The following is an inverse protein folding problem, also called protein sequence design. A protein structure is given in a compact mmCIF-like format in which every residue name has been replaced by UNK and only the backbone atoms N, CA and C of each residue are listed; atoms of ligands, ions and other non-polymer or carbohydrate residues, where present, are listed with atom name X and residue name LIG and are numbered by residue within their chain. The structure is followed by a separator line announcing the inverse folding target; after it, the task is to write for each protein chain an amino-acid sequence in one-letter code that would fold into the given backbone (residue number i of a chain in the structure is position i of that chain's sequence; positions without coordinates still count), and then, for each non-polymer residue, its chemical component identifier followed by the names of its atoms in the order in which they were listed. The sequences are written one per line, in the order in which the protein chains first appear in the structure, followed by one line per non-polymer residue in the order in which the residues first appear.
data_IF_085623535402
#
_entry.id   IF_085623535402
#
_cell.length_a   1.000
_cell.length_b   1.000
_cell.length_c   1.000
_cell.angle_alpha   90.00
_cell.angle_beta   90.00
_cell.angle_gamma   90.00
#
_symmetry.space_group_name_H-M   'P 1'
#
loop_
_entity.id
_entity.type
_entity.pdbx_description
1 polymer ?
#
# COMPACT_ATOMS: atom_id res chain seq x y z
N UNK A 1 -16.41 14.92 6.32
CA UNK A 1 -17.12 13.72 7.17
C UNK A 1 -16.71 12.63 6.83
N UNK A 2 -17.16 11.68 7.14
CA UNK A 2 -16.53 10.01 7.30
C UNK A 2 -16.68 9.85 5.90
N UNK A 3 -17.89 9.85 5.05
CA UNK A 3 -18.48 9.46 3.62
C UNK A 3 -17.56 9.96 3.01
N UNK A 4 -17.00 11.27 2.98
CA UNK A 4 -16.30 12.58 1.86
C UNK A 4 -14.80 11.24 2.10
N UNK A 5 -14.36 11.29 2.96
CA UNK A 5 -13.31 10.41 3.51
C UNK A 5 -13.34 9.38 2.38
N UNK A 6 -13.96 8.34 2.79
CA UNK A 6 -14.43 6.97 1.80
C UNK A 6 -14.74 7.53 0.03
N UNK A 7 -15.45 8.67 -0.19
CA UNK A 7 -15.10 8.81 -1.10
C UNK A 7 -13.76 9.40 -2.09
N UNK A 8 -13.26 10.05 -1.33
CA UNK A 8 -11.64 10.64 -1.68
C UNK A 8 -10.74 9.27 -1.53
N UNK A 9 -11.02 8.47 -0.60
CA UNK A 9 -9.93 7.46 -0.63
C UNK A 9 -9.65 6.21 -2.60
N UNK A 10 -10.83 6.00 -3.07
CA UNK A 10 -10.97 5.80 -4.65
C UNK A 10 -10.96 6.59 -4.97
N UNK A 11 -11.09 8.09 -5.11
CA UNK A 11 -10.89 8.32 -6.04
C UNK A 11 -9.95 10.29 -5.71
N UNK A 12 -8.72 9.52 -5.23
CA UNK A 12 -7.50 10.38 -5.27
C UNK A 12 -7.13 11.18 -6.20
N UNK A 13 -7.51 10.75 -7.35
CA UNK A 13 -7.45 11.98 -8.64
C UNK A 13 -8.11 12.69 -9.10
N UNK A 14 -9.30 13.02 -7.97
CA UNK A 14 -9.94 14.98 -8.04
C UNK A 14 -9.88 15.40 -7.27
N UNK A 15 -8.59 14.84 -5.82
CA UNK A 15 -7.97 16.13 -5.63
C UNK A 15 -7.87 17.53 -5.81
N UNK A 16 -8.20 18.43 -5.04
CA UNK A 16 -8.10 19.86 -5.54
C UNK A 16 -7.20 20.67 -4.71
N UNK A 17 -6.41 21.45 -4.67
CA UNK A 17 -5.64 22.42 -3.43
C UNK A 17 -6.38 23.89 -4.33
N UNK A 18 -6.67 24.77 -3.04
CA UNK A 18 -6.86 26.64 -3.48
C UNK A 18 -5.43 26.90 -3.29
N UNK A 19 -4.67 27.70 -3.84
CA UNK A 19 -3.62 28.34 -3.77
C UNK A 19 -3.91 29.90 -4.12
N UNK A 20 -4.05 30.43 -5.26
CA UNK A 20 -4.56 31.70 -5.85
C UNK A 20 -5.75 31.24 -6.55
N UNK A 21 -5.96 29.94 -6.84
CA UNK A 21 -7.38 29.10 -7.85
C UNK A 21 -7.27 28.28 -7.42
N UNK A 22 -8.31 27.67 -7.44
CA UNK A 22 -8.64 26.38 -7.45
C UNK A 22 -8.07 25.38 -8.53
N UNK A 23 -7.10 24.18 -8.29
CA UNK A 23 -6.85 23.66 -8.52
C UNK A 23 -7.08 22.18 -8.75
N UNK A 24 -8.29 21.52 -9.60
CA UNK A 24 -8.39 20.31 -9.26
C UNK A 24 -7.48 19.34 -10.54
N UNK A 25 -7.64 18.03 -9.64
CA UNK A 25 -7.13 16.51 -10.59
C UNK A 25 -5.59 17.22 -9.95
N UNK A 26 -5.43 17.57 -9.03
CA UNK A 26 -4.07 17.47 -8.57
C UNK A 26 -3.43 16.28 -8.76
N UNK A 27 -3.72 15.17 -8.68
CA UNK A 27 -2.82 13.97 -9.53
C UNK A 27 -2.74 13.76 -10.51
N UNK A 28 -3.13 14.33 -11.49
CA UNK A 28 -3.40 14.18 -13.12
C UNK A 28 -2.50 15.23 -13.45
N UNK A 29 -2.76 16.66 -12.74
CA UNK A 29 -2.24 17.71 -13.66
C UNK A 29 -0.63 17.94 -13.39
N UNK A 30 -0.32 17.35 -11.76
CA UNK A 30 1.18 17.70 -11.50
C UNK A 30 1.80 16.32 -10.65
N UNK A 31 1.57 15.31 -10.91
CA UNK A 31 2.19 13.99 -10.73
C UNK A 31 2.39 13.32 -12.01
N UNK A 32 1.25 12.95 -12.47
CA UNK A 32 0.98 12.11 -13.91
C UNK A 32 1.35 13.53 -15.28
N UNK A 33 0.30 14.65 -15.00
CA UNK A 33 0.98 15.48 -16.42
C UNK A 33 2.41 15.58 -16.50
N UNK A 34 3.10 16.00 -15.74
CA UNK A 34 4.49 16.42 -15.09
C UNK A 34 5.63 15.14 -15.64
N UNK A 35 4.76 14.06 -15.07
CA UNK A 35 5.69 12.51 -15.59
C UNK A 35 5.71 12.96 -16.78
N UNK A 36 4.39 12.55 -17.36
CA UNK A 36 4.14 12.44 -19.17
C UNK A 36 4.42 13.75 -19.98
N UNK A 37 5.04 14.82 -19.71
CA UNK A 37 5.87 16.09 -19.74
C UNK A 37 7.52 15.38 -19.93
N UNK A 38 7.73 15.05 -18.51
CA UNK A 38 9.33 14.32 -18.70
C UNK A 38 9.72 13.70 -19.83
N UNK A 39 8.90 12.64 -20.17
CA UNK A 39 9.29 11.62 -20.28
C UNK A 39 9.62 11.94 -21.96
N UNK A 40 8.31 12.77 -22.42
CA UNK A 40 8.46 13.19 -23.88
C UNK A 40 9.85 14.38 -24.48
N UNK A 41 9.77 15.21 -23.02
CA UNK A 41 10.96 15.90 -23.35
C UNK A 41 12.59 14.99 -23.36
N UNK A 42 12.47 13.68 -22.13
CA UNK A 42 13.97 13.08 -22.19
C UNK A 42 14.18 12.23 -24.24
N UNK A 43 15.05 11.63 -23.95
CA UNK A 43 15.31 11.15 -25.16
C UNK A 43 15.74 9.76 -24.80
N UNK A 44 16.30 9.51 -23.42
CA UNK A 44 16.34 8.52 -22.63
C UNK A 44 15.53 8.06 -21.53
N UNK A 45 14.31 7.56 -22.28
CA UNK A 45 13.34 7.21 -21.51
C UNK A 45 13.28 5.55 -20.62
N UNK A 46 13.86 5.64 -19.17
CA UNK A 46 13.71 4.36 -18.84
C UNK A 46 12.36 3.98 -18.63
N UNK A 47 11.01 4.60 -18.54
CA UNK A 47 9.89 4.00 -17.82
C UNK A 47 9.59 2.63 -18.58
N UNK A 48 9.21 1.52 -17.69
CA UNK A 48 8.11 1.38 -18.84
C UNK A 48 6.87 0.34 -18.37
N UNK A 49 6.27 1.45 -16.74
CA UNK A 49 5.34 0.85 -16.58
C UNK A 49 5.35 2.04 -15.37
N UNK A 50 3.66 2.87 -15.54
CA UNK A 50 4.10 4.11 -14.48
C UNK A 50 2.48 4.16 -14.90
N UNK A 51 1.86 4.50 -13.34
CA UNK A 51 0.32 4.53 -13.27
C UNK A 51 -0.70 3.73 -13.96
N UNK A 52 -0.28 2.39 -14.45
CA UNK A 52 -1.54 1.57 -15.22
C UNK A 52 -1.13 0.17 -14.71
N UNK A 53 -0.14 -0.20 -13.92
CA UNK A 53 -0.06 -1.66 -13.58
C UNK A 53 -0.09 -1.66 -11.98
N UNK A 54 -0.31 -2.70 -11.02
CA UNK A 54 -0.29 -2.84 -9.23
C UNK A 54 1.19 -2.28 -9.22
N UNK A 55 2.43 -1.72 -9.58
CA UNK A 55 3.49 -1.25 -9.34
C UNK A 55 4.23 -0.04 -10.17
N UNK A 56 4.91 0.31 -10.04
CA UNK A 56 5.89 1.20 -11.43
C UNK A 56 6.74 0.35 -11.34
N UNK A 57 7.48 0.28 -12.79
CA UNK A 57 8.22 -0.31 -13.53
C UNK A 57 9.29 0.68 -14.30
N UNK A 58 10.88 0.43 -14.07
CA UNK A 58 11.54 1.42 -14.74
C UNK A 58 13.01 -0.27 -15.37
N UNK A 59 13.43 0.37 -16.43
CA UNK A 59 14.04 -0.38 -16.87
C UNK A 59 15.76 0.08 -15.74
N UNK A 60 16.28 -1.14 -15.57
CA UNK A 60 17.75 -0.97 -14.36
C UNK A 60 19.01 -1.00 -15.46
N UNK A 61 18.79 -2.38 -16.34
CA UNK A 61 19.91 -2.22 -17.41
C UNK A 61 19.23 -2.95 -18.85
N UNK A 62 20.30 -3.13 -19.41
CA UNK A 62 20.35 -3.92 -20.59
C UNK A 62 18.79 -5.52 -20.63
N UNK A 63 19.01 -5.95 -19.17
CA UNK A 63 18.57 -7.04 -19.32
C UNK A 63 17.44 -7.37 -18.24
N UNK A 64 17.20 -6.31 -17.41
CA UNK A 64 16.60 -6.38 -16.09
C UNK A 64 15.38 -5.03 -16.29
N UNK A 65 14.15 -5.19 -15.73
CA UNK A 65 13.56 -4.19 -14.88
C UNK A 65 13.21 -4.04 -13.21
N UNK A 66 13.49 -3.12 -12.48
CA UNK A 66 13.16 -3.02 -11.22
C UNK A 66 11.85 -2.39 -11.37
N UNK A 67 10.59 -2.89 -10.47
CA UNK A 67 9.59 -2.54 -9.94
C UNK A 67 9.43 -1.86 -8.70
N UNK A 68 8.69 -1.11 -8.23
CA UNK A 68 8.36 -0.82 -6.87
C UNK A 68 6.92 -0.37 -6.70
N UNK A 69 6.92 -0.57 -5.37
CA UNK A 69 5.28 -0.51 -4.57
C UNK A 69 5.56 0.13 -2.94
N UNK A 70 4.76 0.69 -3.33
CA UNK A 70 4.69 1.67 -1.65
C UNK A 70 2.95 1.86 -1.13
N UNK A 71 2.79 1.81 -0.32
CA UNK A 71 1.53 1.62 0.51
C UNK A 71 1.61 2.58 1.70
N UNK A 72 0.97 3.21 2.05
CA UNK A 72 0.24 3.65 3.96
C UNK A 72 -0.82 2.77 4.40
N UNK A 73 -0.53 2.04 5.21
CA UNK A 73 -1.89 0.85 5.67
C UNK A 73 -2.27 2.02 7.14
N UNK A 74 -2.63 3.21 7.33
CA UNK A 74 -2.55 3.71 8.15
C UNK A 74 -4.13 3.25 9.08
N UNK A 75 -5.48 3.84 8.62
CA UNK A 75 -6.48 3.43 9.41
C UNK A 75 -6.57 1.60 9.82
N UNK A 76 -6.37 0.97 8.80
CA UNK A 76 -6.58 -0.28 9.57
C UNK A 76 -5.57 -0.97 10.58
N UNK A 77 -4.08 0.02 10.74
CA UNK A 77 -3.22 0.10 11.91
C UNK A 77 -3.86 0.75 12.98
N UNK A 78 -4.67 1.46 13.04
CA UNK A 78 -4.94 2.59 14.00
C UNK A 78 -6.55 2.00 14.39
N UNK A 79 -7.05 0.82 13.83
CA UNK A 79 -8.11 -0.36 14.51
C UNK A 79 -7.67 -1.26 14.80
N UNK A 80 -6.85 -1.67 14.34
CA UNK A 80 -6.54 -3.25 14.29
C UNK A 80 -4.71 -3.14 14.00
N UNK A 81 -3.89 -2.87 14.60
CA UNK A 81 -2.59 -2.36 14.89
C UNK A 81 -1.82 -3.40 14.61
N UNK A 82 -2.13 -4.51 14.70
CA UNK A 82 -1.36 -5.77 14.75
C UNK A 82 -1.43 -6.33 13.20
N UNK A 83 -2.81 -6.88 12.98
CA UNK A 83 -3.08 -7.45 11.68
C UNK A 83 -3.30 -5.87 10.47
N UNK A 84 -3.60 -5.51 10.42
CA UNK A 84 -3.45 -3.86 10.15
C UNK A 84 -1.96 -3.49 9.18
N UNK A 85 -1.18 -3.79 10.33
CA UNK A 85 0.48 -3.77 10.05
C UNK A 85 0.81 -4.94 9.07
N UNK A 86 0.33 -5.84 8.94
CA UNK A 86 0.59 -7.39 8.48
C UNK A 86 -0.25 -7.25 7.28
N UNK A 87 -1.34 -6.91 6.87
CA UNK A 87 -2.23 -6.70 5.52
C UNK A 87 -0.96 -5.40 5.17
N UNK A 88 -0.96 -4.28 5.24
CA UNK A 88 0.43 -3.49 4.73
C UNK A 88 1.06 -4.27 4.04
N UNK A 89 1.57 -4.89 4.52
CA UNK A 89 3.42 -5.96 4.08
C UNK A 89 2.72 -6.89 3.07
N UNK A 90 1.94 -7.46 3.47
CA UNK A 90 1.50 -8.48 2.16
C UNK A 90 0.46 -7.48 0.64
N UNK A 91 0.02 -6.60 0.79
CA UNK A 91 -0.16 -5.97 -0.21
C UNK A 91 0.82 -5.53 -0.93
N UNK A 92 1.71 -5.13 -0.36
CA UNK A 92 2.74 -4.02 -0.78
C UNK A 92 3.86 -5.33 -1.74
N UNK A 93 4.05 -6.45 -1.22
CA UNK A 93 4.58 -7.90 -1.60
C UNK A 93 3.59 -8.42 -2.83
N UNK A 94 2.48 -8.66 -2.58
CA UNK A 94 1.56 -9.31 -3.42
C UNK A 94 1.17 -7.99 -4.50
N UNK A 95 1.55 -6.75 -5.00
CA UNK A 95 1.79 -6.04 -5.96
C UNK A 95 2.70 -5.94 -7.25
N UNK A 96 3.38 -6.38 -5.88
CA UNK A 96 5.07 -6.77 -6.62
C UNK A 96 4.94 -8.02 -7.55
N UNK A 97 4.73 -9.06 -6.52
CA UNK A 97 4.29 -10.35 -7.28
C UNK A 97 3.58 -10.05 -8.47
N UNK A 98 2.96 -9.36 -8.19
CA UNK A 98 1.59 -8.72 -9.91
C UNK A 98 2.72 -8.02 -10.99
N UNK A 99 3.39 -7.59 -10.78
CA UNK A 99 3.76 -6.72 -12.15
C UNK A 99 4.41 -7.71 -12.85
N UNK A 100 3.67 -7.27 -14.19
CA UNK A 100 3.99 -7.69 -15.20
C UNK A 100 3.78 -9.17 -15.21
N UNK A 101 4.44 -10.14 -15.79
CA UNK A 101 4.33 -11.41 -16.08
C UNK A 101 4.67 -12.48 -14.71
N UNK A 102 5.01 -11.44 -13.47
CA UNK A 102 5.54 -12.03 -12.09
C UNK A 102 7.11 -11.60 -11.78
N UNK A 103 7.12 -10.24 -11.13
CA UNK A 103 8.00 -9.73 -10.36
C UNK A 103 8.88 -10.76 -9.27
N UNK A 104 10.10 -10.78 -8.88
CA UNK A 104 10.56 -11.24 -7.50
C UNK A 104 11.10 -10.32 -6.64
N UNK A 105 10.23 -10.19 -5.63
CA UNK A 105 10.81 -9.48 -4.48
C UNK A 105 12.05 -9.79 -4.04
N UNK A 106 12.48 -8.74 -3.92
CA UNK A 106 14.49 -8.45 -3.03
C UNK A 106 14.55 -7.48 -2.36
N UNK A 107 13.63 -6.78 -1.85
CA UNK A 107 13.71 -5.94 -0.46
C UNK A 107 12.47 -5.62 -0.42
N UNK A 108 11.98 -4.88 0.64
CA UNK A 108 11.30 -4.15 1.76
C UNK A 108 11.81 -2.91 2.46
N UNK A 109 11.06 -2.45 2.83
CA UNK A 109 11.25 -1.21 3.45
C UNK A 109 9.64 -0.78 3.94
N UNK A 110 9.77 -0.49 5.54
CA UNK A 110 8.99 -0.41 6.62
C UNK A 110 9.31 1.25 7.36
N UNK A 111 8.01 2.24 7.44
CA UNK A 111 8.48 3.26 8.27
C UNK A 111 7.55 3.81 8.99
N UNK A 112 7.53 4.00 10.35
CA UNK A 112 6.99 4.11 10.91
C UNK A 112 6.55 5.39 11.87
N UNK A 113 5.59 6.06 11.43
CA UNK A 113 5.24 7.82 12.03
C UNK A 113 4.17 7.33 13.35
N UNK A 114 4.66 7.31 14.30
CA UNK A 114 3.47 7.05 15.74
C UNK A 114 3.30 8.13 16.75
N UNK A 115 2.65 8.45 17.28
CA UNK A 115 2.31 8.97 18.72
C UNK A 115 3.68 8.11 19.82
N UNK A 116 4.26 9.25 20.35
CA UNK A 116 5.07 8.51 21.71
C UNK A 116 4.48 7.85 22.45
N UNK A 117 4.79 6.45 22.74
CA UNK A 117 4.40 5.35 23.75
C UNK A 117 4.36 5.43 25.00
N UNK A 118 4.84 6.35 25.24
CA UNK A 118 4.89 6.78 26.84
C UNK A 118 4.44 7.81 27.10
N UNK A 119 3.80 8.71 26.19
CA UNK A 119 2.71 9.54 26.76
C UNK A 119 1.51 9.07 27.21
N UNK A 120 0.21 10.30 27.75
CA UNK A 120 -1.21 9.56 27.38
C UNK A 120 -1.17 11.17 26.74
N UNK A 121 -2.44 10.59 25.81
CA UNK A 121 -3.12 11.81 25.08
C UNK A 121 -4.85 11.30 25.05
N UNK A 122 -5.07 12.93 25.13
CA UNK A 122 -6.79 12.92 25.20
C UNK A 122 -7.17 12.72 23.45
N UNK A 123 -7.83 11.48 23.38
CA UNK A 123 -8.23 10.90 22.39
C UNK A 123 -9.90 11.18 22.27
N UNK A 124 -9.68 11.14 20.70
CA UNK A 124 -11.37 11.51 19.87
C UNK A 124 -12.44 10.36 20.78
N UNK A 125 -13.14 10.68 21.03
CA UNK A 125 -14.39 9.21 21.65
C UNK A 125 -13.68 8.51 22.44
N UNK A 126 -12.74 9.17 23.47
CA UNK A 126 -12.25 8.31 24.62
C UNK A 126 -13.76 7.93 25.24
N UNK A 127 -14.84 8.55 25.48
CA UNK A 127 -15.84 8.16 26.84
C UNK A 127 -17.02 6.93 25.93
N UNK A 128 -16.25 6.97 24.45
CA UNK A 128 -17.34 6.64 23.43
C UNK A 128 -17.24 4.74 24.01
N UNK A 129 -18.38 3.94 23.52
CA UNK A 129 -17.81 2.64 23.64
C UNK A 129 -17.10 1.52 22.67
N UNK A 130 -16.99 2.24 22.18
CA UNK A 130 -15.66 2.13 21.05
C UNK A 130 -13.82 3.27 20.81
N UNK A 131 -13.51 3.36 22.10
CA UNK A 131 -12.89 4.24 22.16
C UNK A 131 -11.41 4.01 20.92
N UNK A 132 -10.81 5.35 20.66
CA UNK A 132 -9.58 5.25 20.33
C UNK A 132 -8.18 4.18 20.64
N UNK A 133 -7.79 3.49 20.28
CA UNK A 133 -6.46 2.85 21.05
C UNK A 133 -5.83 3.64 21.46
N UNK A 134 -5.41 3.41 22.54
CA UNK A 134 -3.83 4.47 23.22
C UNK A 134 -2.42 4.28 22.25
N UNK A 135 -2.03 4.97 22.41
CA UNK A 135 -0.50 5.17 21.64
C UNK A 135 0.52 3.83 21.86
N UNK A 136 0.78 3.56 22.70
CA UNK A 136 1.56 2.31 23.36
C UNK A 136 1.15 0.93 22.44
N UNK A 137 -0.40 1.13 22.46
CA UNK A 137 -1.21 0.05 22.03
C UNK A 137 -0.72 -0.15 20.59
N UNK A 138 -0.71 1.11 20.28
CA UNK A 138 -0.90 1.43 18.83
C UNK A 138 0.35 0.96 18.08
N UNK A 139 1.62 1.14 18.91
CA UNK A 139 3.11 1.14 18.60
C UNK A 139 3.59 -0.62 18.87
N UNK A 140 3.34 -0.92 19.41
CA UNK A 140 3.38 -2.49 19.88
C UNK A 140 3.02 -3.38 19.32
N UNK A 141 1.64 -3.07 18.56
CA UNK A 141 0.73 -3.81 17.85
C UNK A 141 1.50 -3.60 16.37
N UNK A 142 1.91 -2.57 15.53
CA UNK A 142 2.50 -2.22 14.00
C UNK A 142 4.08 -2.82 14.57
N UNK A 143 5.25 -2.49 15.75
CA UNK A 143 5.98 -3.33 15.32
C UNK A 143 5.83 -4.80 15.33
N UNK A 144 5.50 -5.88 16.05
CA UNK A 144 4.90 -6.81 16.18
C UNK A 144 4.36 -7.37 15.16
N UNK A 145 3.03 -6.25 14.11
CA UNK A 145 2.49 -7.43 12.84
C UNK A 145 3.75 -6.98 12.00
N UNK A 146 4.61 -6.21 11.99
CA UNK A 146 5.74 -5.66 10.77
C UNK A 146 6.76 -7.33 11.00
N UNK A 147 6.83 -7.23 12.23
CA UNK A 147 8.11 -8.35 12.74
C UNK A 147 7.72 -9.70 12.16
N UNK A 148 6.56 -10.08 12.19
CA UNK A 148 5.99 -11.37 12.35
C UNK A 148 5.44 -11.48 10.54
N UNK A 149 4.76 -9.92 9.70
CA UNK A 149 4.73 -10.24 8.55
C UNK A 149 6.00 -10.08 7.65
N UNK A 150 6.80 -9.75 8.01
CA UNK A 150 8.35 -9.53 7.47
C UNK A 150 9.07 -10.94 7.55
N UNK A 151 8.93 -11.34 8.60
CA UNK A 151 10.09 -12.79 8.91
C UNK A 151 9.11 -13.59 8.18
N UNK A 152 7.69 -13.89 8.04
CA UNK A 152 6.96 -14.88 7.11
C UNK A 152 6.93 -14.51 5.84
N UNK A 153 7.71 -13.27 4.95
CA UNK A 153 7.34 -13.24 3.78
C UNK A 153 9.22 -13.53 2.98
N UNK A 154 9.85 -13.67 4.14
CA UNK A 154 10.97 -14.30 3.94
C UNK A 154 11.93 -13.13 2.98
N UNK A 155 11.82 -11.65 2.77
CA UNK A 155 12.23 -11.17 1.88
C UNK A 155 12.48 -9.74 2.99
N UNK A 156 14.13 -9.52 2.78
CA UNK A 156 15.07 -8.27 3.17
C UNK A 156 14.41 -7.54 3.58
N UNK A 157 14.72 -6.71 4.75
CA UNK A 157 14.38 -5.82 4.71
C UNK A 157 15.77 -4.55 5.11
N UNK A 158 16.51 -4.29 4.31
CA UNK A 158 17.53 -3.07 4.35
C UNK A 158 17.96 -2.19 5.11
N UNK A 159 16.20 -1.75 5.48
CA UNK A 159 16.10 -0.41 5.77
C UNK A 159 14.50 0.08 6.37
N UNK A 160 14.58 0.61 7.69
CA UNK A 160 13.28 1.38 8.06
C UNK A 160 13.73 2.25 9.09
N UNK A 161 12.38 2.57 9.46
CA UNK A 161 12.59 3.91 10.10
C UNK A 161 11.59 4.15 11.42
N UNK A 162 11.83 4.76 12.49
CA UNK A 162 10.67 5.15 13.25
C UNK A 162 10.19 6.54 13.75
N UNK A 163 9.73 7.13 13.63
CA UNK A 163 9.60 8.92 13.86
C UNK A 163 7.89 9.41 15.11
N UNK A 164 7.96 9.71 16.28
CA UNK A 164 7.33 10.05 16.98
C UNK A 164 7.17 11.57 16.99
N UNK A 165 5.56 11.99 16.57
CA UNK A 165 5.37 13.07 16.63
C UNK A 165 3.93 12.67 17.23
N UNK A 166 2.92 13.55 18.13
CA UNK A 166 1.81 13.86 18.76
C UNK A 166 0.78 14.07 17.96
N UNK A 167 1.03 14.64 16.71
CA UNK A 167 -0.27 14.25 15.46
C UNK A 167 -0.35 13.18 15.11
N UNK A 168 0.20 12.07 15.09
CA UNK A 168 -0.22 10.94 15.00
C UNK A 168 -1.09 9.79 16.01
N UNK A 169 -0.93 10.58 17.57
CA UNK A 169 -1.89 10.23 18.43
C UNK A 169 -3.72 9.39 17.59
N UNK A 170 -3.41 8.40 17.73
CA UNK A 170 -5.19 7.30 17.79
C UNK A 170 -4.99 7.34 15.97
N UNK A 171 -4.09 7.74 14.99
CA UNK A 171 -4.02 7.63 13.69
C UNK A 171 -2.50 7.69 13.15
N UNK A 172 -1.60 6.32 13.07
CA UNK A 172 -0.23 6.22 12.64
C UNK A 172 -0.19 6.24 11.29
N UNK A 173 1.12 6.95 11.06
CA UNK A 173 1.27 6.11 9.39
C UNK A 173 2.20 5.08 9.50
N UNK A 174 2.12 3.92 8.89
CA UNK A 174 2.70 2.74 8.45
C UNK A 174 2.73 2.97 6.95
N UNK A 175 3.97 2.99 6.88
CA UNK A 175 4.64 2.70 5.29
C UNK A 175 4.96 1.61 4.96
N UNK A 176 5.02 0.99 3.87
CA UNK A 176 5.33 -0.13 2.96
C UNK A 176 5.39 -0.25 1.97
N UNK A 177 6.94 -0.67 1.62
CA UNK A 177 7.34 -0.73 0.30
C UNK A 177 8.12 -1.96 0.16
N UNK A 178 7.88 -2.28 -1.10
CA UNK A 178 8.68 -3.49 -1.83
C UNK A 178 9.22 -3.24 -3.33
N UNK A 179 10.43 -3.41 -3.34
CA UNK A 179 11.42 -3.64 -4.19
C UNK A 179 11.23 -4.88 -4.99
N UNK A 180 10.74 -4.94 -6.65
CA UNK A 180 11.12 -6.60 -6.92
C UNK A 180 11.68 -6.30 -8.64
N UNK A 181 12.20 -7.20 -9.08
CA UNK A 181 13.19 -7.77 -9.92
C UNK A 181 12.36 -8.41 -11.38
N UNK A 182 11.94 -8.48 -12.43
CA UNK A 182 12.01 -8.91 -13.44
C UNK A 182 12.44 -8.74 -14.80
N UNK A 183 13.55 -10.01 -15.26
CA UNK A 183 13.94 -10.00 -16.50
C UNK A 183 13.19 -8.96 -17.45
N UNK A 184 14.30 -7.83 -18.37
CA UNK A 184 13.27 -7.15 -19.88
C UNK A 184 12.11 -8.22 -20.57
N UNK A 185 12.67 -9.59 -20.54
CA UNK A 185 11.96 -11.09 -21.83
C UNK A 185 12.13 -11.97 -21.05
N UNK A 186 11.00 -12.72 -21.03
CA UNK A 186 10.68 -14.15 -20.74
C UNK A 186 10.02 -14.63 -22.13
N UNK A 187 11.02 -15.69 -22.71
CA UNK A 187 10.65 -16.60 -23.76
C UNK A 187 10.55 -15.60 -25.09
N UNK A 188 11.26 -14.55 -25.21
CA UNK A 188 11.14 -13.81 -26.14
C UNK A 188 10.69 -12.54 -26.04
N UNK A 189 9.66 -12.67 -25.22
CA UNK A 189 8.04 -11.38 -24.83
C UNK A 189 8.44 -10.55 -23.81
N UNK A 190 7.99 -9.22 -23.94
CA UNK A 190 8.12 -8.29 -23.30
C UNK A 190 7.63 -8.61 -21.90
N UNK A 191 8.71 -8.62 -20.81
CA UNK A 191 7.74 -9.24 -19.21
C UNK A 191 6.92 -8.53 -18.34
N UNK A 192 6.79 -6.95 -18.58
CA UNK A 192 5.73 -5.85 -18.08
C UNK A 192 4.45 -6.34 -18.39
N UNK A 193 4.57 -6.97 -19.96
CA UNK A 193 3.13 -6.67 -20.86
C UNK A 193 2.56 -7.97 -20.44
N UNK A 194 1.48 -7.75 -19.72
CA UNK A 194 0.43 -9.05 -19.55
C UNK A 194 -0.94 -9.03 -19.81
N UNK A 195 -1.35 -9.94 -20.20
CA UNK A 195 -2.76 -10.06 -20.52
C UNK A 195 -2.97 -11.64 -20.35
N UNK A 196 -4.25 -11.91 -20.00
CA UNK A 196 -4.87 -13.13 -19.83
C UNK A 196 -6.21 -13.38 -21.19
N UNK A 197 -5.68 -14.36 -22.10
CA UNK A 197 -6.64 -14.38 -22.99
C UNK A 197 -7.91 -15.72 -23.15
N UNK A 198 -9.01 -15.46 -23.92
CA UNK A 198 -9.28 -17.39 -23.72
C UNK A 198 -8.83 -17.73 -23.91
N UNK A 199 -9.34 -19.05 -23.18
CA UNK A 199 -8.69 -20.87 -22.89
C UNK A 199 -7.53 -20.60 -21.95
N UNK A 200 -6.78 -19.51 -21.60
CA UNK A 200 -5.50 -19.67 -20.53
C UNK A 200 -6.37 -20.51 -19.10
N UNK A 201 -5.55 -21.03 -18.73
CA UNK A 201 -5.62 -21.95 -17.65
C UNK A 201 -5.51 -20.98 -16.07
N UNK A 202 -5.95 -21.10 -15.28
CA UNK A 202 -6.61 -20.54 -14.39
C UNK A 202 -6.17 -21.26 -13.14
N UNK A 203 -4.63 -21.08 -12.36
CA UNK A 203 -4.20 -22.45 -11.39
C UNK A 203 -4.43 -20.97 -9.82
N UNK A 204 -4.62 -22.25 -9.10
CA UNK A 204 -4.29 -21.39 -7.77
C UNK A 204 -3.93 -22.11 -6.68
N UNK A 205 -2.62 -21.97 -6.10
CA UNK A 205 -1.84 -22.50 -5.32
C UNK A 205 -1.92 -21.95 -3.72
N UNK A 206 -2.46 -22.79 -3.08
CA UNK A 206 -1.88 -22.55 -1.56
C UNK A 206 -3.52 -23.11 -0.84
N UNK A 207 -3.81 -22.33 0.48
CA UNK A 207 -4.93 -22.68 1.32
C UNK A 207 -6.12 -22.60 0.71
N UNK A 208 -7.45 -22.89 0.99
CA UNK A 208 -8.60 -22.72 0.96
C UNK A 208 -9.30 -21.32 0.59
N UNK A 209 -10.08 -20.96 -0.40
CA UNK A 209 -10.34 -19.29 -0.52
C UNK A 209 -11.83 -18.84 0.21
N UNK A 210 -12.01 -18.30 0.77
CA UNK A 210 -12.99 -17.68 1.81
C UNK A 210 -13.66 -17.21 0.86
N UNK A 211 -14.54 -16.10 1.37
CA UNK A 211 -15.17 -14.84 1.26
C UNK A 211 -14.31 -13.49 1.83
N UNK A 212 -13.10 -13.29 2.35
CA UNK A 212 -11.89 -12.59 2.80
C UNK A 212 -11.61 -11.71 1.60
N UNK A 213 -12.30 -10.37 1.80
CA UNK A 213 -11.85 -8.95 1.18
C UNK A 213 -12.85 -9.09 -0.21
N UNK A 214 -13.69 -9.61 0.10
CA UNK A 214 -14.71 -9.70 -1.23
C UNK A 214 -15.47 -8.49 -1.70
N UNK A 215 -15.42 -7.31 -0.64
CA UNK A 215 -15.40 -5.95 -0.46
C UNK A 215 -14.61 -5.30 -1.02
N UNK A 216 -13.61 -5.75 -0.70
CA UNK A 216 -11.93 -4.85 -0.12
C UNK A 216 -10.99 -5.82 0.82
N UNK A 217 -10.08 -5.29 0.97
CA UNK A 217 -9.45 -6.38 1.81
C UNK A 217 -9.39 -6.05 3.20
N UNK A 218 -9.53 -4.58 2.96
CA UNK A 218 -9.43 -3.94 4.69
C UNK A 218 -10.37 -3.12 5.16
N UNK A 219 -10.98 -2.37 6.01
CA UNK A 219 -11.61 -1.72 6.24
C UNK A 219 -11.56 -0.25 5.98
N UNK A 220 -10.77 0.22 5.55
CA UNK A 220 -10.39 1.63 4.70
C UNK A 220 -10.88 1.23 3.35
N UNK A 221 -10.68 0.46 2.99
CA UNK A 221 -11.11 0.02 1.42
C UNK A 221 -12.84 -0.24 0.86
N UNK A 222 -13.16 -0.89 2.33
CA UNK A 222 -14.85 -0.92 2.00
C UNK A 222 -15.66 0.53 2.54
N UNK A 223 -16.98 0.50 2.20
CA UNK A 223 -17.65 1.99 2.30
C UNK A 223 -18.75 1.10 3.57
N UNK A 224 -18.24 0.33 4.24
CA UNK A 224 -19.24 0.01 5.11
C UNK A 224 -18.25 -0.06 7.18
N UNK A 225 -19.13 1.03 7.56
CA UNK A 225 -18.37 1.79 8.79
C UNK A 225 -18.57 1.04 10.10
N UNK A 226 -20.08 -0.22 9.81
CA UNK A 226 -20.88 -0.83 10.48
C UNK A 226 -20.35 -2.34 10.38
N UNK A 227 -19.57 -2.69 9.08
CA UNK A 227 -19.24 -4.15 9.15
C UNK A 227 -18.29 -4.62 10.79
N UNK A 228 -18.82 -4.83 11.64
CA UNK A 228 -18.32 -5.67 12.73
C UNK A 228 -17.34 -6.87 12.07
N UNK A 229 -16.11 -6.78 12.19
CA UNK A 229 -15.30 -7.86 11.48
C UNK A 229 -16.12 -9.33 12.53
N UNK A 230 -16.86 -9.78 10.69
CA UNK A 230 -17.04 -11.18 11.30
C UNK A 230 -16.03 -12.21 12.05
N UNK A 231 -16.42 -12.10 13.37
CA UNK A 231 -15.32 -13.18 14.35
C UNK A 231 -16.47 -14.29 14.29
N UNK A 232 -16.87 -15.12 13.37
CA UNK A 232 -16.88 -16.38 12.90
C UNK A 232 -15.19 -17.17 12.73
N UNK A 233 -14.98 -17.29 14.05
CA UNK A 233 -14.40 -18.95 13.86
C UNK A 233 -15.14 -19.68 13.62
N UNK A 234 -15.34 -20.34 12.21
CA UNK A 234 -15.40 -21.88 12.04
C UNK A 234 -13.60 -22.34 12.44
#
# INVERSE_FOLDING_TARGET
TLAQTWSEHCKHKIFSAKIDDIQEGIFKKYIKGATEKIIQLRKDNFCVSLFTDNAGGIEFNKDWIICHKVETHNTPSALDPFGGAITGIVGVNRDCLGFGKGAKPIANTYAYYLADPNKKYQLYRQKNKDPMLPANFIAKGIISGVRVGGNCSGIPTPQGNVYFDDRFAGKPLVFCGTVGIIPKKIKGKLSHKKKANPGDIILMAGGRVGKDGIHGATFSSVSYTHLTLPTTRL
#
